data_IF_900865126821
#
_entry.id   IF_900865126821
#
_cell.length_a   1.000
_cell.length_b   1.000
_cell.length_c   1.000
_cell.angle_alpha   90.00
_cell.angle_beta   90.00
_cell.angle_gamma   90.00
#
_symmetry.space_group_name_H-M   'P 1'
#
loop_
_entity.id
_entity.type
_entity.pdbx_description
1 polymer ?
#
# COMPACT_ATOMS: atom_id res chain seq x y z
N UNK A 1 -6.90 -10.31 26.82
CA UNK A 1 -4.98 -10.06 27.21
C UNK A 1 -4.73 -8.73 27.51
N UNK A 2 -6.26 -8.14 28.66
CA UNK A 2 -5.89 -6.92 29.39
C UNK A 2 -5.64 -6.92 31.03
N UNK A 3 -5.93 -7.96 31.39
CA UNK A 3 -5.81 -8.13 32.92
C UNK A 3 -4.43 -8.10 33.55
N UNK A 4 -3.54 -7.60 33.27
CA UNK A 4 -2.17 -7.21 33.73
C UNK A 4 -1.68 -5.54 33.34
N UNK A 5 -2.67 -4.78 33.20
CA UNK A 5 -2.45 -2.87 33.14
C UNK A 5 -2.70 -2.61 34.41
N UNK A 6 -1.87 -3.14 35.37
CA UNK A 6 -1.97 -2.37 36.64
C UNK A 6 -0.20 -1.71 37.46
N UNK A 7 1.09 -1.84 36.31
CA UNK A 7 2.28 -2.42 36.49
C UNK A 7 3.06 -1.43 35.47
N UNK A 8 3.55 -0.02 35.25
CA UNK A 8 4.25 0.63 34.43
C UNK A 8 3.75 1.61 33.32
N UNK A 9 3.08 1.85 33.31
CA UNK A 9 2.22 2.78 32.64
C UNK A 9 2.72 4.31 32.42
N UNK A 10 4.26 4.87 31.80
CA UNK A 10 4.25 5.59 31.80
C UNK A 10 3.15 7.29 31.39
N UNK A 11 2.56 8.11 32.09
CA UNK A 11 1.66 8.82 31.66
C UNK A 11 3.03 9.87 31.24
N UNK A 12 2.45 10.15 30.31
CA UNK A 12 3.11 11.05 29.23
C UNK A 12 2.59 12.39 29.04
N UNK A 13 3.06 13.41 30.01
CA UNK A 13 2.20 15.20 29.75
C UNK A 13 3.32 15.80 28.59
N UNK A 14 2.05 15.41 27.63
CA UNK A 14 2.66 16.24 26.05
C UNK A 14 2.89 17.45 26.39
N UNK A 15 2.68 18.08 26.80
CA UNK A 15 2.94 19.94 27.03
C UNK A 15 4.08 20.18 27.39
N UNK A 16 4.95 18.89 28.23
CA UNK A 16 6.26 18.87 28.67
C UNK A 16 7.65 18.73 27.17
N UNK A 17 6.39 18.46 25.61
CA UNK A 17 7.42 18.54 24.70
C UNK A 17 7.33 20.14 24.02
N UNK A 18 6.26 20.21 24.50
CA UNK A 18 6.19 22.23 24.00
C UNK A 18 6.85 23.57 24.64
N UNK A 19 7.77 23.54 23.87
CA UNK A 19 8.91 24.96 24.16
C UNK A 19 7.87 25.86 24.92
N UNK A 20 8.09 26.42 26.12
CA UNK A 20 6.95 27.32 26.80
C UNK A 20 7.13 28.53 25.57
N UNK A 21 5.97 29.02 25.70
CA UNK A 21 5.94 30.41 24.13
C UNK A 21 6.82 31.68 25.02
N UNK A 22 7.54 31.83 25.83
CA UNK A 22 8.14 32.67 25.82
C UNK A 22 9.56 32.95 25.26
N UNK A 23 9.60 33.80 24.11
CA UNK A 23 10.52 33.63 22.94
C UNK A 23 11.42 33.87 21.75
N UNK A 24 10.93 32.32 21.44
CA UNK A 24 11.76 32.43 19.93
C UNK A 24 10.46 31.80 19.11
N UNK A 25 10.07 32.51 18.21
CA UNK A 25 9.06 31.55 16.64
C UNK A 25 10.10 30.71 16.02
N UNK A 26 10.70 29.73 17.05
CA UNK A 26 11.20 28.24 16.43
C UNK A 26 9.64 27.25 16.29
N UNK A 27 9.22 27.48 14.80
CA UNK A 27 8.32 26.94 14.26
C UNK A 27 8.67 25.38 14.21
N UNK A 28 8.62 24.17 15.03
CA UNK A 28 8.86 22.97 14.80
C UNK A 28 9.24 22.35 13.94
N UNK A 29 10.12 21.79 13.13
CA UNK A 29 10.80 21.16 12.22
C UNK A 29 10.38 19.52 11.94
N UNK A 30 9.82 18.90 13.52
CA UNK A 30 9.13 17.63 13.23
C UNK A 30 8.64 17.17 12.26
N UNK A 31 9.18 16.89 10.90
CA UNK A 31 8.81 16.01 9.81
C UNK A 31 8.69 14.86 9.80
N UNK A 32 8.76 14.12 10.63
CA UNK A 32 8.61 12.36 11.00
C UNK A 32 7.99 12.34 12.92
N UNK A 33 7.69 11.74 12.68
CA UNK A 33 7.06 11.14 14.56
C UNK A 33 6.51 10.12 14.59
N UNK A 34 7.30 9.08 15.77
CA UNK A 34 6.55 7.83 15.88
C UNK A 34 6.83 7.38 17.49
N UNK A 35 5.52 7.07 18.08
CA UNK A 35 4.69 7.20 18.90
C UNK A 35 4.56 5.95 19.76
N UNK A 36 5.64 4.74 20.58
CA UNK A 36 4.96 3.68 21.21
C UNK A 36 5.24 3.56 22.63
N UNK A 37 3.79 2.95 22.58
CA UNK A 37 3.89 1.86 24.02
C UNK A 37 3.48 3.49 25.12
N UNK A 38 2.76 4.25 24.43
CA UNK A 38 2.17 5.67 25.60
C UNK A 38 0.75 5.76 25.97
N UNK A 39 0.37 6.08 26.51
CA UNK A 39 -0.66 7.08 26.95
C UNK A 39 -0.43 8.43 26.59
N UNK A 40 -1.21 9.29 26.37
CA UNK A 40 -1.89 10.09 25.69
C UNK A 40 -3.06 10.87 26.30
N UNK A 41 -3.26 12.42 26.64
CA UNK A 41 -4.77 12.59 26.62
C UNK A 41 -5.17 13.30 24.97
N UNK A 42 -6.14 13.58 24.92
CA UNK A 42 -6.54 13.81 23.68
C UNK A 42 -6.36 15.18 23.31
N UNK A 43 -6.09 16.11 24.45
CA UNK A 43 -5.28 17.23 24.16
C UNK A 43 -4.15 17.18 24.16
N UNK A 44 -3.38 16.28 24.73
CA UNK A 44 -1.95 16.33 24.29
C UNK A 44 -1.89 15.68 23.11
N UNK A 45 -2.37 15.01 22.28
CA UNK A 45 -2.12 14.32 21.17
C UNK A 45 -2.43 15.68 20.11
N UNK A 46 -3.42 16.58 20.43
CA UNK A 46 -3.94 17.46 19.43
C UNK A 46 -3.04 18.40 19.78
N UNK A 47 -2.31 18.88 20.65
CA UNK A 47 -1.73 19.95 20.84
C UNK A 47 -0.05 19.41 20.00
N UNK A 48 0.34 18.18 20.34
CA UNK A 48 1.36 17.64 19.46
C UNK A 48 1.07 17.78 18.02
N UNK A 49 0.25 17.68 17.38
CA UNK A 49 -0.13 17.47 16.07
C UNK A 49 -0.33 19.32 15.70
N UNK A 50 -0.89 20.16 16.40
CA UNK A 50 -0.85 21.95 16.28
C UNK A 50 0.57 22.05 15.93
N UNK A 51 1.34 21.91 16.76
CA UNK A 51 2.43 22.50 17.40
C UNK A 51 3.53 22.02 15.98
N UNK A 52 3.25 20.55 15.74
CA UNK A 52 4.21 20.25 14.25
C UNK A 52 3.95 20.40 13.16
N UNK A 53 3.20 21.44 12.64
CA UNK A 53 2.85 21.91 11.21
C UNK A 53 3.63 21.36 10.11
N UNK A 54 4.63 20.86 9.98
CA UNK A 54 5.04 20.08 8.90
C UNK A 54 5.32 18.56 9.56
N UNK A 55 4.88 17.60 10.59
CA UNK A 55 4.44 17.03 11.04
C UNK A 55 4.15 15.78 9.13
N UNK A 56 4.78 14.99 9.18
CA UNK A 56 4.36 14.53 7.75
C UNK A 56 3.78 13.04 7.85
N UNK A 57 4.52 12.37 8.58
CA UNK A 57 4.68 10.95 8.71
C UNK A 57 4.46 10.33 10.16
N UNK A 58 3.12 10.21 10.55
CA UNK A 58 3.26 9.64 12.10
C UNK A 58 3.03 8.08 12.25
N UNK A 59 3.77 7.49 12.98
CA UNK A 59 3.65 5.92 13.22
C UNK A 59 3.23 5.99 14.86
N UNK A 60 2.10 5.19 15.15
CA UNK A 60 1.24 4.76 16.24
C UNK A 60 1.41 3.45 16.50
N UNK A 61 2.05 3.09 18.02
CA UNK A 61 2.22 1.52 17.90
C UNK A 61 1.77 1.12 19.71
N UNK A 62 0.86 0.53 20.03
CA UNK A 62 0.06 0.27 21.70
C UNK A 62 0.42 1.94 21.43
N UNK A 63 -0.37 2.45 21.10
CA UNK A 63 -0.80 4.27 21.29
C UNK A 63 -2.06 4.59 21.87
N UNK A 64 -2.59 4.78 23.13
CA UNK A 64 -3.83 5.17 23.97
C UNK A 64 -3.99 6.67 23.98
N UNK A 65 -5.11 6.85 23.51
CA UNK A 65 -5.47 8.48 23.72
C UNK A 65 -6.90 8.33 24.88
N UNK A 66 -6.65 8.46 26.33
CA UNK A 66 -7.38 8.81 27.27
C UNK A 66 -7.95 10.28 27.30
N UNK A 67 -9.13 10.43 28.12
CA UNK A 67 -9.38 11.59 28.56
C UNK A 67 -9.98 12.13 27.33
N UNK A 68 -10.78 11.93 27.00
CA UNK A 68 -11.62 13.10 25.59
C UNK A 68 -11.80 14.50 26.62
N UNK A 69 -11.66 15.62 25.88
CA UNK A 69 -12.62 16.38 25.98
C UNK A 69 -13.04 17.38 24.64
N UNK A 70 -13.87 17.43 24.58
CA UNK A 70 -15.00 18.17 23.43
C UNK A 70 -14.39 19.35 23.02
N UNK A 71 -13.86 20.03 24.10
CA UNK A 71 -13.68 21.59 23.84
C UNK A 71 -12.68 21.72 22.73
N UNK A 72 -11.28 20.52 22.65
CA UNK A 72 -10.02 20.35 21.60
C UNK A 72 -10.52 19.89 20.48
N UNK A 73 -11.90 19.67 19.94
CA UNK A 73 -12.04 19.06 19.13
C UNK A 73 -12.50 19.98 17.97
N UNK A 74 -12.51 21.48 18.60
CA UNK A 74 -12.62 22.33 17.28
C UNK A 74 -11.13 22.43 16.30
N UNK A 75 -11.11 21.27 14.87
CA UNK A 75 -10.88 21.59 13.71
C UNK A 75 -9.59 21.95 13.74
N UNK A 76 -8.58 21.42 14.07
CA UNK A 76 -7.27 21.31 13.68
C UNK A 76 -6.66 20.09 12.73
N UNK A 77 -6.38 21.01 11.25
CA UNK A 77 -5.86 20.12 10.64
C UNK A 77 -4.38 19.90 10.07
N UNK A 78 -4.03 18.88 10.71
CA UNK A 78 -2.70 17.85 11.01
C UNK A 78 -2.17 17.62 9.07
N UNK A 79 -1.21 18.58 8.93
CA UNK A 79 -0.21 18.59 8.10
C UNK A 79 -0.19 16.93 7.63
N UNK A 80 -0.41 15.60 8.34
CA UNK A 80 -0.20 14.30 8.26
C UNK A 80 -0.27 13.47 6.70
N UNK A 81 0.33 12.88 6.00
CA UNK A 81 0.24 12.75 5.06
C UNK A 81 0.38 11.09 4.67
N UNK A 82 1.27 10.05 5.73
CA UNK A 82 1.22 9.37 5.55
C UNK A 82 1.08 8.61 7.17
N UNK A 83 0.19 7.67 7.77
CA UNK A 83 -0.09 7.63 8.66
C UNK A 83 0.06 5.40 8.59
N UNK A 84 0.94 5.54 10.04
CA UNK A 84 1.37 4.19 10.59
C UNK A 84 0.94 3.85 11.78
N UNK A 85 -0.52 2.74 11.57
CA UNK A 85 -1.21 2.81 12.61
C UNK A 85 -2.19 1.54 12.78
N UNK A 86 -2.65 0.83 13.26
CA UNK A 86 -4.08 0.13 13.34
C UNK A 86 -5.61 0.73 13.31
N UNK A 87 -6.17 0.31 12.70
CA UNK A 87 -7.58 0.49 13.19
C UNK A 87 -8.14 0.73 14.68
N UNK A 88 -7.81 0.01 15.40
CA UNK A 88 -7.76 -0.07 16.74
C UNK A 88 -7.83 1.43 17.57
N UNK A 89 -6.55 1.83 17.21
CA UNK A 89 -5.16 3.07 17.33
C UNK A 89 -6.38 3.95 17.14
N UNK A 90 -6.55 4.03 15.98
CA UNK A 90 -7.14 5.19 15.52
C UNK A 90 -8.54 5.63 15.73
N UNK A 91 -9.92 4.21 15.57
CA UNK A 91 -10.97 4.18 15.36
C UNK A 91 -11.29 4.08 17.00
N UNK A 92 -10.58 3.71 17.97
CA UNK A 92 -11.50 3.18 19.27
C UNK A 92 -10.11 3.44 20.20
N UNK A 93 -9.51 4.27 20.02
CA UNK A 93 -8.12 5.24 20.95
C UNK A 93 -8.35 4.70 22.12
N UNK A 94 -9.24 4.21 22.66
CA UNK A 94 -9.27 3.95 24.39
C UNK A 94 -10.07 3.00 24.26
N UNK A 95 -9.45 1.71 24.63
CA UNK A 95 -10.40 0.44 24.75
C UNK A 95 -11.24 0.46 25.93
N UNK A 96 -11.15 1.01 27.38
CA UNK A 96 -11.34 1.28 28.13
C UNK A 96 -12.76 2.08 28.30
N UNK A 97 -12.71 3.20 27.75
CA UNK A 97 -13.78 4.25 27.78
C UNK A 97 -14.53 4.88 26.41
N UNK A 98 -15.36 4.94 26.13
CA UNK A 98 -16.34 5.73 24.71
C UNK A 98 -15.11 6.67 24.73
N UNK A 99 -14.17 7.08 23.50
CA UNK A 99 -13.78 7.56 22.88
C UNK A 99 -13.97 7.80 21.22
N UNK A 100 -13.98 9.13 20.65
CA UNK A 100 -14.31 9.29 19.34
C UNK A 100 -12.54 9.03 18.43
N UNK A 101 -13.05 8.68 17.08
CA UNK A 101 -12.61 8.46 16.63
C UNK A 101 -10.97 9.67 16.33
N UNK A 102 -9.99 9.10 16.09
CA UNK A 102 -9.09 10.15 15.18
C UNK A 102 -8.67 10.44 13.89
N UNK A 103 -9.75 9.95 13.68
CA UNK A 103 -9.82 10.12 11.76
C UNK A 103 -10.00 11.80 11.56
N UNK A 104 -11.02 12.21 11.84
CA UNK A 104 -10.73 14.00 11.77
C UNK A 104 -9.08 14.74 11.83
N UNK A 105 -8.68 14.40 12.51
CA UNK A 105 -7.36 14.95 12.73
C UNK A 105 -6.67 14.74 11.87
N UNK A 106 -6.79 13.84 10.73
CA UNK A 106 -6.24 13.11 9.12
C UNK A 106 -6.74 14.15 7.87
N UNK A 107 -7.18 15.34 7.73
CA UNK A 107 -7.90 15.57 6.68
C UNK A 107 -7.02 15.65 5.43
N UNK A 108 -5.58 15.38 5.85
CA UNK A 108 -4.53 15.24 4.22
C UNK A 108 -4.27 14.15 4.51
N UNK A 109 -4.56 13.54 4.71
CA UNK A 109 -4.11 11.74 4.81
C UNK A 109 -4.25 11.31 3.15
N UNK A 110 -3.16 10.25 2.67
CA UNK A 110 -2.80 9.66 1.43
C UNK A 110 -2.78 8.82 1.25
N UNK A 111 -1.76 8.17 2.47
CA UNK A 111 -0.89 6.76 2.94
C UNK A 111 -1.38 5.93 3.98
N UNK A 112 -1.85 5.16 4.19
CA UNK A 112 -2.37 4.14 5.45
C UNK A 112 -1.71 3.49 5.44
N UNK A 113 -0.92 2.74 6.45
CA UNK A 113 0.34 1.67 6.64
C UNK A 113 -0.57 1.33 8.21
N UNK A 114 -1.53 0.18 7.91
CA UNK A 114 -2.17 -0.68 8.39
C UNK A 114 -1.51 -2.27 8.71
N UNK A 115 -0.98 -1.68 10.21
CA UNK A 115 -0.45 -2.98 11.43
C UNK A 115 -1.28 -4.16 11.95
N UNK A 116 -2.52 -3.39 11.52
CA UNK A 116 -4.00 -4.68 12.07
C UNK A 116 -5.20 -4.51 12.10
N UNK A 117 -5.93 -5.26 11.58
CA UNK A 117 -7.39 -4.76 11.53
C UNK A 117 -8.19 -5.52 12.44
N UNK A 118 -7.62 -4.89 14.03
CA UNK A 118 -8.13 -5.15 14.81
C UNK A 118 -9.29 -4.85 15.83
N UNK A 119 -10.38 -4.30 14.61
CA UNK A 119 -11.17 -3.63 15.36
C UNK A 119 -12.17 -4.80 15.50
N UNK A 120 -13.69 -4.13 16.55
CA UNK A 120 -14.10 -4.97 17.17
C UNK A 120 -15.41 -5.83 15.81
N UNK A 121 -15.86 -6.91 16.32
CA UNK A 121 -16.55 -7.70 15.28
C UNK A 121 -18.05 -7.25 14.44
N UNK A 122 -18.03 -6.12 15.44
CA UNK A 122 -19.21 -5.39 14.53
C UNK A 122 -19.40 -4.30 13.40
N UNK A 123 -18.20 -4.47 13.15
CA UNK A 123 -17.56 -2.86 11.94
C UNK A 123 -18.04 -3.20 10.80
N UNK A 124 -18.11 -4.64 10.22
CA UNK A 124 -18.78 -5.07 9.10
C UNK A 124 -20.46 -4.29 8.63
N UNK A 125 -21.06 -3.72 9.87
CA UNK A 125 -22.56 -3.02 9.55
C UNK A 125 -22.29 -1.32 10.18
N UNK A 126 -20.99 -1.12 9.80
CA UNK A 126 -20.80 0.08 10.51
C UNK A 126 -20.76 1.05 9.34
N UNK A 127 -22.17 1.55 8.93
CA UNK A 127 -22.22 2.69 8.11
C UNK A 127 -21.91 3.98 8.21
N UNK A 128 -21.34 3.80 9.80
CA UNK A 128 -20.99 5.43 9.91
C UNK A 128 -19.55 5.58 9.49
N UNK A 129 -18.77 4.52 10.28
CA UNK A 129 -17.40 4.29 9.72
C UNK A 129 -17.38 4.76 8.05
N UNK A 130 -17.88 4.39 7.64
CA UNK A 130 -17.82 4.38 6.07
C UNK A 130 -17.64 5.58 5.56
N UNK A 131 -18.68 6.38 6.00
CA UNK A 131 -18.89 7.48 5.74
C UNK A 131 -18.26 8.38 6.63
N UNK A 132 -17.67 8.42 7.60
CA UNK A 132 -16.31 8.85 8.84
C UNK A 132 -15.15 8.97 8.00
N UNK A 133 -14.53 7.70 7.30
CA UNK A 133 -13.45 7.68 7.02
C UNK A 133 -13.82 8.17 5.52
N UNK A 134 -14.33 8.25 4.48
CA UNK A 134 -14.61 9.03 3.52
C UNK A 134 -14.73 10.66 3.02
N UNK A 135 -15.53 10.84 4.62
CA UNK A 135 -15.54 12.27 5.17
C UNK A 135 -14.27 13.04 5.47
N UNK A 136 -13.51 12.41 6.84
CA UNK A 136 -12.43 12.74 7.41
C UNK A 136 -11.49 12.53 6.48
N UNK A 137 -11.07 11.68 5.49
CA UNK A 137 -9.87 11.21 5.02
C UNK A 137 -10.12 11.03 3.20
N UNK A 138 -10.31 11.86 2.85
CA UNK A 138 -10.77 12.14 1.38
C UNK A 138 -9.58 12.37 0.09
N UNK A 139 -8.59 12.50 0.89
CA UNK A 139 -7.27 12.40 -0.19
C UNK A 139 -6.83 10.75 0.14
N UNK A 140 -7.18 9.66 0.84
CA UNK A 140 -6.27 8.40 1.26
C UNK A 140 -6.64 7.72 -0.26
N UNK A 141 -5.60 7.47 -0.79
CA UNK A 141 -5.39 6.73 -1.82
C UNK A 141 -4.31 5.66 -1.72
N UNK A 142 -3.36 5.34 -0.98
CA UNK A 142 -2.36 4.36 -1.05
C UNK A 142 -2.44 3.68 0.38
N UNK A 143 -2.84 2.37 0.24
CA UNK A 143 -2.80 1.47 1.24
C UNK A 143 -1.86 0.42 1.67
N UNK A 144 -1.69 0.58 2.29
CA UNK A 144 -0.20 -1.07 2.99
C UNK A 144 -1.12 -1.49 4.49
N UNK A 145 -0.64 -3.34 3.76
CA UNK A 145 -1.12 -4.09 4.81
C UNK A 145 0.28 -4.51 5.59
N UNK A 146 -0.19 -4.70 6.55
CA UNK A 146 1.22 -5.82 7.83
C UNK A 146 -0.20 -7.45 6.81
N UNK A 147 0.88 -8.54 7.54
CA UNK A 147 0.32 -9.69 7.70
C UNK A 147 -0.65 -9.65 8.56
N UNK A 148 -2.09 -9.98 8.33
CA UNK A 148 -3.23 -10.33 9.00
C UNK A 148 -3.85 -11.67 8.74
N UNK A 149 -4.29 -12.38 9.82
CA UNK A 149 -4.96 -13.60 10.03
C UNK A 149 -6.54 -13.51 9.62
N UNK A 150 -6.87 -11.92 9.36
CA UNK A 150 -8.24 -12.25 8.82
C UNK A 150 -8.72 -11.28 7.75
N UNK A 151 -8.36 -11.66 6.38
CA UNK A 151 -8.24 -11.47 5.03
C UNK A 151 -9.46 -10.56 4.90
N UNK A 152 -10.38 -11.33 5.34
CA UNK A 152 -12.23 -10.79 4.48
C UNK A 152 -12.40 -9.25 5.69
N UNK A 153 -11.45 -9.19 6.74
CA UNK A 153 -11.98 -7.94 7.06
C UNK A 153 -10.97 -6.70 6.09
N UNK A 154 -9.52 -6.80 5.44
CA UNK A 154 -9.30 -6.22 4.45
C UNK A 154 -9.96 -5.82 3.18
N UNK A 155 -10.69 -6.92 2.39
CA UNK A 155 -11.73 -6.82 1.57
C UNK A 155 -12.90 -5.90 2.25
N UNK A 156 -13.39 -6.08 2.99
CA UNK A 156 -14.52 -5.07 3.38
C UNK A 156 -13.82 -3.71 2.96
N UNK A 157 -12.69 -3.71 4.11
CA UNK A 157 -12.11 -1.66 3.71
C UNK A 157 -11.66 -1.69 2.46
N UNK A 158 -11.00 -2.35 1.78
CA UNK A 158 -11.15 -2.36 -0.06
C UNK A 158 -12.32 -1.69 -0.33
N UNK A 159 -13.52 -2.66 -0.34
CA UNK A 159 -14.74 -2.74 -1.00
C UNK A 159 -15.56 -1.31 -0.76
N UNK A 160 -15.05 -1.54 0.71
CA UNK A 160 -16.52 -0.37 1.60
C UNK A 160 -16.06 1.01 1.44
N UNK A 161 -14.81 1.08 2.10
CA UNK A 161 -14.33 2.52 2.53
C UNK A 161 -13.82 3.34 1.76
N UNK A 162 -13.19 2.83 0.88
CA UNK A 162 -11.96 3.63 -0.05
C UNK A 162 -12.70 3.68 -1.16
N UNK A 163 -12.88 4.83 -1.80
CA UNK A 163 -13.20 5.31 -2.93
C UNK A 163 -12.79 5.02 -4.00
N UNK A 164 -11.30 5.38 -3.97
CA UNK A 164 -10.33 5.65 -5.49
C UNK A 164 -9.16 4.99 -4.92
N UNK A 165 -8.83 3.75 -4.29
CA UNK A 165 -7.33 3.25 -4.48
C UNK A 165 -6.88 3.33 -5.90
N UNK A 166 -5.20 3.94 -5.13
CA UNK A 166 -4.60 4.26 -6.58
C UNK A 166 -3.73 3.30 -6.11
N UNK A 167 -2.92 2.68 -4.90
CA UNK A 167 -2.14 1.89 -4.63
C UNK A 167 -2.25 1.12 -3.51
N UNK A 168 -2.02 -0.31 -3.51
CA UNK A 168 -2.16 -1.14 -2.75
C UNK A 168 -0.86 -2.27 -2.35
N UNK A 169 -0.03 -2.23 -1.08
CA UNK A 169 1.18 -3.30 -0.62
C UNK A 169 0.49 -3.85 0.14
N UNK A 170 0.31 -5.45 0.08
CA UNK A 170 0.07 -6.42 1.03
C UNK A 170 1.00 -7.56 1.19
N UNK A 171 1.16 -8.31 2.31
CA UNK A 171 2.05 -9.72 2.13
C UNK A 171 1.07 -10.49 1.58
N UNK A 172 2.22 -11.67 0.86
CA UNK A 172 1.29 -12.61 -0.18
C UNK A 172 0.03 -13.58 0.30
N UNK A 173 0.42 -13.95 1.82
CA UNK A 173 0.20 -15.21 2.72
C UNK A 173 -1.83 -14.05 3.18
N UNK A 174 -1.76 -12.85 2.63
CA UNK A 174 -3.07 -11.57 3.15
C UNK A 174 -3.67 -11.93 1.47
N UNK A 175 -3.43 -12.93 0.81
CA UNK A 175 -4.08 -13.01 -0.57
C UNK A 175 -5.10 -14.53 -0.40
N UNK A 176 -6.39 -14.04 -0.38
CA UNK A 176 -7.35 -14.77 -0.85
C UNK A 176 -8.46 -14.39 -1.83
N UNK A 177 -9.36 -15.69 -1.73
CA UNK A 177 -10.52 -14.74 -2.96
C UNK A 177 -11.36 -13.74 -1.91
N UNK A 178 -11.57 -13.36 -0.78
CA UNK A 178 -12.28 -12.27 -0.65
C UNK A 178 -11.00 -10.85 -1.02
N UNK A 179 -9.72 -10.80 -0.53
CA UNK A 179 -8.85 -10.05 -1.35
C UNK A 179 -9.00 -9.80 -2.55
N UNK A 180 -8.92 -11.04 -3.37
CA UNK A 180 -8.82 -10.67 -5.06
C UNK A 180 -10.14 -9.76 -5.20
N UNK A 181 -11.53 -9.99 -4.54
CA UNK A 181 -12.97 -9.54 -4.47
C UNK A 181 -12.25 -7.76 -4.74
N UNK A 182 -11.47 -7.57 -2.75
CA UNK A 182 -11.35 -6.39 -2.87
C UNK A 182 -10.71 -5.36 -3.64
N UNK A 183 -9.93 -6.42 -4.22
CA UNK A 183 -9.28 -5.57 -5.30
C UNK A 183 -9.73 -5.36 -6.78
N UNK A 184 -10.45 -6.55 -7.06
CA UNK A 184 -11.41 -6.68 -8.50
C UNK A 184 -12.60 -5.23 -8.02
N UNK A 185 -13.07 -4.60 -7.40
CA UNK A 185 -14.13 -3.81 -7.58
C UNK A 185 -12.97 -2.25 -7.45
N UNK A 186 -11.82 -2.17 -8.00
CA UNK A 186 -10.83 -1.21 -7.58
C UNK A 186 -10.11 -1.39 -8.88
N UNK A 187 -10.36 -2.32 -9.94
CA UNK A 187 -9.56 -2.80 -11.39
C UNK A 187 -9.84 -1.68 -12.08
N UNK A 188 -10.33 -0.27 -12.41
CA UNK A 188 -10.74 0.86 -12.85
C UNK A 188 -9.41 2.03 -12.10
N UNK A 189 -9.49 1.61 -10.55
CA UNK A 189 -9.25 2.85 -9.65
C UNK A 189 -7.42 2.46 -9.39
N UNK A 190 -7.33 1.25 -9.50
CA UNK A 190 -5.62 0.50 -9.03
C UNK A 190 -4.48 0.78 -9.77
N UNK A 191 -3.96 1.39 -10.17
CA UNK A 191 -2.15 1.51 -10.52
C UNK A 191 -1.36 1.04 -10.09
N UNK A 192 -0.70 1.03 -9.17
CA UNK A 192 0.26 0.25 -8.43
C UNK A 192 -0.57 -0.94 -7.26
N UNK A 193 0.26 -2.12 -7.08
CA UNK A 193 -0.09 -3.36 -6.54
C UNK A 193 1.50 -3.89 -6.58
N UNK A 194 1.71 -4.05 -4.60
CA UNK A 194 2.93 -4.09 -4.34
C UNK A 194 2.69 -5.31 -3.58
N UNK A 195 3.15 -6.96 -3.82
CA UNK A 195 3.11 -7.97 -2.85
C UNK A 195 4.39 -8.62 -2.25
N UNK A 196 4.70 -8.32 -1.03
CA UNK A 196 5.55 -8.74 -0.07
C UNK A 196 5.42 -10.32 0.55
N UNK A 197 6.71 -10.76 1.08
CA UNK A 197 7.08 -11.66 1.48
C UNK A 197 6.54 -13.13 0.56
N UNK A 198 7.27 -14.08 0.79
CA UNK A 198 7.42 -15.49 0.48
C UNK A 198 5.75 -15.97 0.39
N UNK A 199 5.50 -16.71 -0.88
CA UNK A 199 4.17 -17.46 -0.80
C UNK A 199 4.56 -18.60 0.06
N UNK A 200 4.28 -18.80 1.27
CA UNK A 200 4.70 -20.36 1.64
C UNK A 200 3.17 -21.28 1.54
N UNK A 201 1.87 -20.56 1.11
CA UNK A 201 0.64 -21.39 1.57
C UNK A 201 0.77 -22.16 -0.27
N UNK A 202 -0.26 -23.29 0.06
CA UNK A 202 -0.86 -23.93 -1.28
C UNK A 202 -0.81 -22.96 -2.62
N UNK A 203 -1.06 -24.27 -3.67
CA UNK A 203 -1.32 -23.77 -4.73
C UNK A 203 -2.49 -22.48 -5.03
N UNK A 204 -3.84 -22.88 -4.01
CA UNK A 204 -4.93 -21.81 -3.95
C UNK A 204 -3.90 -20.38 -3.77
N UNK A 205 -3.08 -19.79 -2.89
CA UNK A 205 -2.69 -18.36 -2.75
C UNK A 205 -2.04 -18.25 -3.94
N UNK A 206 -1.23 -19.48 -4.83
CA UNK A 206 -0.60 -19.02 -6.22
C UNK A 206 -1.31 -18.65 -7.43
N UNK A 207 -3.29 -19.29 -7.37
CA UNK A 207 -3.96 -19.07 -8.01
C UNK A 207 -4.68 -17.77 -8.21
N UNK A 208 -4.80 -17.26 -6.42
CA UNK A 208 -5.11 -15.78 -7.14
C UNK A 208 -3.96 -14.41 -7.47
N UNK A 209 -3.13 -14.78 -7.16
CA UNK A 209 -2.07 -13.80 -7.29
C UNK A 209 -1.58 -13.72 -8.92
N UNK A 210 -1.89 -14.83 -9.71
CA UNK A 210 -2.22 -14.93 -11.45
C UNK A 210 -3.52 -14.27 -11.54
N UNK A 211 -4.36 -13.85 -11.00
CA UNK A 211 -5.79 -13.14 -11.42
C UNK A 211 -5.44 -11.95 -11.04
N UNK A 212 -4.62 -11.27 -10.63
CA UNK A 212 -4.38 -9.55 -10.58
C UNK A 212 -4.11 -9.21 -11.62
N UNK A 213 -3.37 -9.20 -12.18
CA UNK A 213 -3.04 -8.86 -13.70
C UNK A 213 -3.71 -9.06 -14.66
N UNK A 214 -5.35 -9.55 -14.52
CA UNK A 214 -5.96 -10.21 -15.36
C UNK A 214 -7.06 -9.24 -15.01
N UNK A 215 -7.16 -8.84 -13.57
CA UNK A 215 -8.79 -8.19 -13.30
C UNK A 215 -8.29 -6.67 -13.06
N UNK A 216 -6.75 -6.25 -12.93
CA UNK A 216 -6.72 -4.74 -12.77
C UNK A 216 -5.88 -4.23 -14.36
N UNK A 217 -7.10 -4.36 -15.01
CA UNK A 217 -6.42 -3.62 -15.96
C UNK A 217 -6.27 -2.55 -16.03
N UNK A 218 -6.32 -1.72 -15.48
CA UNK A 218 -5.81 0.13 -14.99
C UNK A 218 -3.74 -0.19 -14.43
N UNK A 219 -3.38 -1.11 -14.10
CA UNK A 219 -2.27 -1.35 -13.67
C UNK A 219 -1.47 -1.23 -14.48
N UNK A 220 -0.41 0.01 -13.56
CA UNK A 220 0.93 0.62 -14.47
C UNK A 220 2.01 0.31 -13.30
N UNK A 221 1.94 -0.70 -12.16
CA UNK A 221 3.10 -1.15 -11.54
C UNK A 221 2.68 -2.10 -11.05
N UNK A 222 3.26 -3.29 -11.41
CA UNK A 222 3.26 -4.61 -10.22
C UNK A 222 4.82 -5.16 -9.76
N UNK A 223 4.75 -5.29 -8.67
CA UNK A 223 5.89 -6.00 -7.73
C UNK A 223 5.48 -6.92 -7.48
N UNK A 224 6.24 -8.23 -7.38
CA UNK A 224 6.18 -9.60 -6.48
C UNK A 224 7.46 -9.85 -6.09
N UNK A 225 8.69 -9.23 -5.85
CA UNK A 225 9.92 -9.26 -6.25
C UNK A 225 10.06 -10.92 -5.01
N UNK A 226 9.46 -11.47 -4.27
CA UNK A 226 9.53 -12.37 -2.71
C UNK A 226 8.73 -13.60 -3.63
N UNK A 227 8.35 -13.63 -4.97
CA UNK A 227 7.35 -14.77 -4.93
C UNK A 227 8.16 -15.05 -7.01
N UNK A 228 7.88 -16.67 -6.85
CA UNK A 228 8.56 -17.30 -8.07
C UNK A 228 7.61 -17.38 -8.64
N UNK A 229 7.55 -16.90 -9.65
CA UNK A 229 5.87 -17.56 -10.76
C UNK A 229 6.34 -18.44 -11.38
N UNK A 230 5.53 -19.74 -11.84
CA UNK A 230 5.50 -20.74 -12.95
C UNK A 230 5.15 -20.14 -14.03
N UNK A 231 5.91 -20.08 -15.41
CA UNK A 231 5.14 -19.53 -16.44
C UNK A 231 4.09 -20.13 -17.45
N UNK A 232 4.28 -21.46 -17.41
CA UNK A 232 3.27 -22.26 -17.04
C UNK A 232 1.47 -21.66 -16.67
N UNK A 233 1.76 -21.32 -15.63
CA UNK A 233 0.25 -20.60 -15.20
C UNK A 233 0.11 -19.29 -15.07
N UNK A 234 1.41 -18.74 -15.52
CA UNK A 234 1.61 -17.01 -15.93
C UNK A 234 0.44 -17.35 -17.76
N UNK A 235 0.86 -18.18 -18.23
CA UNK A 235 0.10 -18.53 -19.81
C UNK A 235 -1.19 -18.86 -19.45
N UNK A 236 -1.41 -19.49 -18.85
CA UNK A 236 -2.86 -20.27 -18.53
C UNK A 236 -4.10 -18.91 -18.18
N UNK A 237 -3.04 -17.81 -16.94
CA UNK A 237 -3.87 -16.84 -17.28
C UNK A 237 -4.14 -15.54 -17.64
N UNK A 238 -3.49 -15.63 -18.74
CA UNK A 238 -3.20 -14.41 -19.56
C UNK A 238 -3.93 -12.89 -19.38
N UNK A 239 -2.49 -12.78 -18.69
CA UNK A 239 -2.64 -11.27 -18.20
C UNK A 239 -2.78 -10.24 -19.31
N UNK A 240 -3.69 -9.15 -19.18
CA UNK A 240 -4.59 -8.29 -19.50
C UNK A 240 -4.47 -6.51 -19.41
N UNK A 241 -3.13 -6.56 -18.39
CA UNK A 241 -2.67 -5.18 -17.74
C UNK A 241 -2.21 -4.24 -19.10
N UNK A 242 -2.72 -4.00 -20.18
CA UNK A 242 -1.66 -3.32 -21.15
C UNK A 242 -1.15 -2.32 -21.09
N UNK A 243 -1.67 -1.74 -19.80
CA UNK A 243 -1.11 -0.39 -19.20
C UNK A 243 0.19 -0.54 -18.09
N UNK A 244 0.78 -1.50 -18.21
CA UNK A 244 1.96 -1.95 -17.09
C UNK A 244 3.29 -1.33 -17.71
N UNK A 245 3.36 -0.84 -17.06
CA UNK A 245 4.89 0.14 -16.88
C UNK A 245 6.51 -0.56 -16.00
N UNK A 246 5.78 -0.63 -15.35
CA UNK A 246 7.18 -1.48 -14.22
C UNK A 246 6.60 -3.20 -13.82
N UNK A 247 7.54 -3.48 -13.62
CA UNK A 247 6.83 -5.50 -13.47
C UNK A 247 8.10 -6.07 -13.01
N UNK A 248 8.06 -6.38 -11.76
CA UNK A 248 8.46 -6.51 -10.77
C UNK A 248 8.77 -8.06 -10.47
N UNK A 249 9.15 -9.45 -10.97
CA UNK A 249 8.92 -10.68 -10.22
C UNK A 249 9.89 -11.84 -10.46
N UNK A 250 10.15 -12.67 -10.00
CA UNK A 250 11.14 -14.16 -10.41
C UNK A 250 10.15 -14.84 -11.55
N UNK A 251 10.83 -15.72 -12.32
CA UNK A 251 10.35 -17.19 -13.11
C UNK A 251 11.11 -18.00 -12.52
N UNK A 252 10.45 -19.05 -12.35
CA UNK A 252 11.06 -20.41 -11.67
C UNK A 252 11.66 -21.02 -13.32
N UNK A 253 12.99 -21.03 -12.96
CA UNK A 253 14.04 -21.73 -14.02
C UNK A 253 14.70 -20.62 -14.47
N UNK A 254 15.14 -19.45 -13.99
CA UNK A 254 15.07 -18.22 -14.81
C UNK A 254 15.76 -17.32 -13.98
N UNK A 255 16.99 -18.13 -12.86
CA UNK A 255 17.32 -17.42 -11.80
C UNK A 255 18.55 -16.84 -12.20
N UNK A 256 19.45 -17.31 -13.16
CA UNK A 256 20.75 -16.93 -13.67
C UNK A 256 20.72 -15.82 -13.93
N UNK A 257 21.59 -15.10 -13.61
CA UNK A 257 21.58 -13.69 -13.84
C UNK A 257 22.16 -13.42 -15.29
N UNK A 258 23.55 -14.54 -15.67
CA UNK A 258 23.62 -14.27 -17.14
C UNK A 258 22.59 -14.58 -18.36
N UNK A 259 21.49 -15.64 -17.68
CA UNK A 259 20.51 -16.43 -18.55
C UNK A 259 19.25 -14.84 -18.55
N UNK A 260 19.33 -14.32 -17.75
CA UNK A 260 18.89 -13.02 -16.80
C UNK A 260 18.63 -12.08 -17.94
N UNK A 261 20.28 -11.43 -17.84
CA UNK A 261 20.74 -10.57 -18.77
C UNK A 261 20.69 -10.93 -20.44
N UNK A 262 20.55 -12.26 -21.05
CA UNK A 262 20.84 -12.61 -22.13
C UNK A 262 18.98 -12.73 -22.71
N UNK A 263 18.20 -13.16 -21.83
CA UNK A 263 16.71 -12.84 -22.22
C UNK A 263 16.00 -11.28 -22.16
N UNK A 264 16.70 -10.30 -21.49
CA UNK A 264 16.42 -8.83 -21.07
C UNK A 264 17.08 -8.50 -22.30
N UNK A 265 18.52 -8.79 -23.03
CA UNK A 265 18.83 -8.02 -24.70
C UNK A 265 18.17 -8.68 -25.21
N UNK A 266 17.57 -9.75 -25.49
CA UNK A 266 16.50 -10.21 -26.35
C UNK A 266 15.31 -9.28 -26.51
N UNK A 267 14.36 -9.52 -25.31
CA UNK A 267 13.49 -8.47 -25.58
C UNK A 267 13.93 -6.67 -25.91
N UNK A 268 14.80 -6.25 -25.87
CA UNK A 268 15.62 -5.12 -25.89
C UNK A 268 15.63 -5.17 -27.44
N UNK A 269 16.57 -6.77 -27.87
CA UNK A 269 16.52 -6.12 -29.32
C UNK A 269 14.92 -6.55 -30.13
N UNK A 270 13.69 -7.37 -29.79
CA UNK A 270 12.95 -7.26 -30.49
C UNK A 270 12.09 -6.18 -30.45
N UNK A 271 11.94 -5.48 -29.44
CA UNK A 271 11.31 -4.24 -29.33
C UNK A 271 11.38 -3.20 -30.38
N UNK A 272 13.39 -3.18 -30.49
CA UNK A 272 13.15 -2.14 -31.67
C UNK A 272 13.63 -3.15 -33.14
N UNK A 273 12.89 -4.03 -33.29
CA UNK A 273 13.01 -4.78 -34.95
C UNK A 273 12.07 -6.16 -34.76
N UNK A 274 10.99 -5.67 -34.72
CA UNK A 274 9.70 -6.58 -34.87
C UNK A 274 10.24 -7.56 -35.92
N UNK A 275 10.07 -8.57 -35.40
CA UNK A 275 9.84 -10.28 -36.29
C UNK A 275 10.98 -10.90 -36.39
N UNK A 276 11.79 -10.66 -35.18
CA UNK A 276 13.05 -11.62 -35.10
C UNK A 276 12.26 -12.75 -34.47
N UNK A 277 11.81 -13.89 -34.60
CA UNK A 277 11.32 -14.88 -33.72
C UNK A 277 12.37 -15.54 -33.17
N UNK A 278 11.96 -15.77 -31.49
CA UNK A 278 12.91 -16.43 -30.70
C UNK A 278 12.96 -17.82 -30.94
N UNK A 279 13.66 -18.76 -30.67
CA UNK A 279 13.68 -19.89 -30.80
C UNK A 279 12.46 -20.37 -29.59
N UNK A 280 12.08 -21.38 -29.84
CA UNK A 280 11.33 -22.74 -29.11
C UNK A 280 11.52 -22.82 -28.23
N UNK A 281 10.77 -23.19 -26.84
CA UNK A 281 11.08 -23.82 -26.25
C UNK A 281 12.12 -24.01 -24.70
N UNK A 282 12.90 -22.74 -24.10
CA UNK A 282 13.47 -22.33 -23.30
C UNK A 282 12.56 -21.28 -22.77
N UNK A 283 12.71 -21.55 -21.15
CA UNK A 283 11.48 -20.98 -20.48
C UNK A 283 12.46 -19.48 -20.56
N UNK A 284 13.61 -18.82 -20.67
CA UNK A 284 13.80 -17.45 -21.17
C UNK A 284 13.41 -17.11 -22.49
N UNK A 285 12.65 -18.14 -23.58
CA UNK A 285 11.72 -17.86 -24.29
C UNK A 285 10.37 -17.44 -24.31
N UNK A 286 9.59 -18.48 -23.53
CA UNK A 286 8.62 -17.64 -23.14
C UNK A 286 8.56 -16.89 -22.42
N UNK A 287 8.69 -16.26 -21.09
CA UNK A 287 8.98 -15.00 -20.26
C UNK A 287 9.99 -13.82 -21.25
N UNK A 288 10.37 -14.31 -22.40
CA UNK A 288 10.59 -13.20 -23.17
C UNK A 288 9.70 -13.04 -24.20
N UNK A 289 8.32 -13.98 -24.74
CA UNK A 289 7.66 -14.02 -25.12
C UNK A 289 6.24 -13.24 -24.52
N UNK A 290 6.09 -13.50 -22.95
CA UNK A 290 5.46 -12.53 -22.52
C UNK A 290 5.87 -11.05 -22.00
N UNK A 291 7.17 -10.95 -21.48
CA UNK A 291 7.08 -9.35 -21.58
C UNK A 291 6.87 -9.00 -22.69
N UNK A 292 7.07 -9.36 -24.15
CA UNK A 292 6.26 -8.41 -25.10
C UNK A 292 5.06 -8.57 -25.08
N UNK A 293 3.96 -9.18 -24.74
CA UNK A 293 2.75 -8.72 -24.61
C UNK A 293 2.55 -7.07 -23.61
N UNK A 294 3.21 -6.63 -23.00
CA UNK A 294 2.96 -5.53 -22.57
C UNK A 294 3.98 -4.30 -23.84
N UNK A 295 3.47 -3.36 -24.05
CA UNK A 295 3.63 -2.67 -24.99
C UNK A 295 4.02 -1.19 -24.47
N UNK A 296 3.81 -0.74 -23.51
CA UNK A 296 4.03 0.00 -22.59
C UNK A 296 5.07 0.03 -21.19
N UNK A 297 5.49 -1.05 -21.57
CA UNK A 297 6.87 -1.48 -20.07
C UNK A 297 8.00 -0.77 -20.13
N UNK A 298 8.31 -0.24 -19.23
CA UNK A 298 9.22 0.59 -18.91
C UNK A 298 10.66 -0.30 -18.61
N UNK A 299 10.31 -0.56 -17.35
CA UNK A 299 11.31 -1.23 -16.32
C UNK A 299 10.78 -2.45 -16.33
N UNK A 300 11.84 -3.75 -15.66
CA UNK A 300 11.53 -4.83 -15.44
C UNK A 300 12.37 -5.10 -14.36
N UNK A 301 12.45 -5.91 -13.20
CA UNK A 301 13.40 -6.76 -12.21
C UNK A 301 12.91 -7.95 -12.47
N UNK A 302 13.78 -8.95 -12.56
CA UNK A 302 13.94 -10.54 -12.60
C UNK A 302 14.40 -10.64 -11.61
N UNK A 303 14.57 -10.51 -10.63
CA UNK A 303 15.64 -11.07 -9.58
C UNK A 303 17.16 -10.97 -9.27
N UNK A 304 17.30 -9.67 -10.38
CA UNK A 304 18.98 -9.18 -10.16
C UNK A 304 19.11 -7.82 -9.72
N UNK A 305 18.87 -7.48 -11.07
CA UNK A 305 18.54 -5.51 -10.81
C UNK A 305 17.67 -5.26 -12.33
N UNK A 306 17.39 -4.04 -12.15
CA UNK A 306 16.06 -3.19 -13.11
C UNK A 306 17.04 -2.96 -14.12
N UNK A 307 16.42 -3.44 -15.25
CA UNK A 307 16.53 -2.91 -16.30
C UNK A 307 15.49 -2.47 -17.13
N UNK A 308 16.13 -1.35 -18.10
CA UNK A 308 15.11 0.07 -18.59
C UNK A 308 15.03 -0.14 -19.94
N UNK A 309 13.53 -0.66 -20.69
CA UNK A 309 13.45 -0.57 -22.02
C UNK A 309 13.12 0.53 -22.51
N UNK A 310 13.81 1.04 -23.66
CA UNK A 310 13.88 1.90 -24.79
C UNK A 310 12.03 2.06 -24.70
N UNK A 311 11.59 3.35 -24.84
CA UNK A 311 9.67 3.86 -25.36
C UNK A 311 10.11 3.18 -26.62
N UNK A 312 8.96 2.55 -26.96
CA UNK A 312 8.96 2.45 -28.28
C UNK A 312 8.78 3.83 -28.94
N UNK A 313 9.16 4.16 -30.14
CA UNK A 313 8.93 4.95 -30.67
C UNK A 313 7.71 5.63 -31.15
N UNK A 314 7.27 6.29 -30.12
CA UNK A 314 5.85 7.06 -30.02
C UNK A 314 6.26 6.85 -32.22
N UNK A 315 5.04 6.87 -33.06
CA UNK A 315 4.94 7.79 -34.29
C UNK A 315 4.91 8.76 -34.08
N UNK A 316 6.11 9.51 -34.37
CA UNK A 316 6.04 11.10 -34.22
C UNK A 316 5.06 10.99 -35.72
N UNK A 317 3.86 11.25 -35.16
CA UNK A 317 3.00 11.92 -36.27
C UNK A 317 3.97 12.75 -37.05
N UNK A 318 4.09 12.37 -38.40
CA UNK A 318 4.84 12.61 -39.48
C UNK A 318 4.03 13.88 -39.73
N UNK A 319 4.65 15.06 -38.98
CA UNK A 319 4.06 16.41 -38.98
C UNK A 319 4.17 16.58 -40.54
N UNK A 320 2.69 16.96 -40.79
CA UNK A 320 2.27 17.56 -42.30
C UNK A 320 3.30 18.80 -42.68
N UNK A 321 4.08 18.88 -43.23
CA UNK A 321 4.89 20.25 -43.75
C UNK A 321 3.45 20.78 -44.16
N UNK A 322 3.71 21.76 -43.63
CA UNK A 322 3.10 23.39 -43.76
C UNK A 322 3.89 23.93 -44.77
#
# INVERSE_FOLDING_TARGET
>A
MYEQHKRGEFYFDASSLIPSPTCSTTVSRLGNLSLSRVCLSHEGFTTLLRNSPVLRKLTLFRVAVVHFNEEFDNHQQSSVTSLHASLAEICEPNPMEWTPSLLPSFPRLQEWHLTSVDRSNNWRRDADFRHELARCCPLLNTLRFDPVANTDKLSDLLVDCIRHPESCTFAAKNMSSSMLVGLSAHSDTLTSITITDKCTNSDESMRWLYMIPKMCLNLKVLSMEDIVLEMSSVNEHQWRCHDLKELRVRFRGLEDPKAIDECLTSVCLQRRRPGLRATNGSISSDVLQHLLQFPKLRSVWLGTKVYYFPLPATDTVAGVAW
#
